data_IF_281237468901
#
_entry.id   IF_281237468901
#
_cell.length_a   1.000
_cell.length_b   1.000
_cell.length_c   1.000
_cell.angle_alpha   90.00
_cell.angle_beta   90.00
_cell.angle_gamma   90.00
#
_symmetry.space_group_name_H-M   'P 1'
#
loop_
_entity.id
_entity.type
_entity.pdbx_description
1 polymer ?
#
# COMPACT_ATOMS: atom_id res chain seq x y z
N UNK A 1 4.12 -11.13 18.54
CA UNK A 1 3.38 -11.26 17.29
C UNK A 1 2.72 -9.94 16.48
N UNK A 2 3.08 -9.01 15.51
CA UNK A 2 2.52 -8.01 14.74
C UNK A 2 1.44 -8.64 14.00
N UNK A 3 -0.01 -8.87 13.83
CA UNK A 3 -0.46 -9.79 13.65
C UNK A 3 -0.70 -9.36 11.44
N UNK A 4 0.24 -8.52 11.38
CA UNK A 4 0.10 -7.42 9.83
C UNK A 4 -1.94 -7.11 9.14
N UNK A 5 -2.48 -7.44 9.81
CA UNK A 5 -3.96 -7.14 9.78
C UNK A 5 -4.36 -5.93 8.78
N UNK A 6 -3.89 -4.99 9.52
CA UNK A 6 -3.70 -3.95 8.85
C UNK A 6 -2.66 -3.73 7.87
N UNK A 7 -1.99 -3.70 7.76
CA UNK A 7 -1.11 -4.06 6.12
C UNK A 7 -2.02 -4.92 5.63
N UNK A 8 -2.07 -6.01 5.68
CA UNK A 8 -3.15 -6.61 4.58
C UNK A 8 -3.76 -6.48 3.80
N UNK A 9 -4.77 -5.83 4.67
CA UNK A 9 -6.28 -4.85 4.47
C UNK A 9 -5.87 -4.18 3.56
N UNK A 10 -5.27 -3.06 4.04
CA UNK A 10 -3.68 -1.63 3.04
C UNK A 10 -3.96 -2.33 1.64
N UNK A 11 -3.09 -3.75 1.74
CA UNK A 11 -2.55 -4.27 0.45
C UNK A 11 -3.42 -4.77 -1.03
N UNK A 12 -4.60 -5.76 0.24
CA UNK A 12 -5.80 -5.62 -0.91
C UNK A 12 -6.86 -4.85 -1.30
N UNK A 13 -6.65 -3.49 -0.82
CA UNK A 13 -7.31 -2.40 -1.08
C UNK A 13 -7.24 -1.87 -1.91
N UNK A 14 -5.36 -1.40 -2.49
CA UNK A 14 -4.59 -1.19 -3.36
C UNK A 14 -4.49 -2.18 -4.61
N UNK A 15 -4.50 -2.99 -4.06
CA UNK A 15 -4.86 -4.34 -5.54
C UNK A 15 -5.93 -3.92 -5.77
N UNK A 16 -7.37 -4.03 -5.23
CA UNK A 16 -8.42 -4.07 -5.80
C UNK A 16 -8.57 -3.05 -6.67
N UNK A 17 -8.16 -1.72 -6.00
CA UNK A 17 -7.64 -0.09 -6.95
C UNK A 17 -7.23 -0.47 -8.28
N UNK A 18 -6.33 -0.80 -7.86
CA UNK A 18 -5.39 -0.98 -9.29
C UNK A 18 -5.84 -1.85 -10.16
N UNK A 19 -6.34 -3.08 -10.25
CA UNK A 19 -7.12 -3.42 -10.96
C UNK A 19 -8.79 -2.67 -11.27
N UNK A 20 -8.96 -1.81 -10.70
CA UNK A 20 -10.35 -1.25 -11.26
C UNK A 20 -9.72 -0.13 -11.92
N UNK A 21 -8.65 0.71 -11.92
CA UNK A 21 -8.26 1.77 -12.44
C UNK A 21 -7.76 0.69 -13.99
N UNK A 22 -7.09 0.10 -13.80
CA UNK A 22 -6.42 -0.90 -14.94
C UNK A 22 -7.32 -1.27 -16.44
N UNK A 23 -9.31 -1.72 -15.49
CA UNK A 23 -10.52 -2.10 -16.53
C UNK A 23 -10.79 -0.94 -16.14
N UNK A 24 -10.83 0.38 -16.45
CA UNK A 24 -11.81 1.35 -16.22
C UNK A 24 -11.67 1.86 -17.42
N UNK A 25 -13.12 2.89 -18.45
CA UNK A 25 -12.90 3.50 -19.30
C UNK A 25 -12.97 5.18 -19.13
N UNK A 26 -12.29 5.92 -17.83
CA UNK A 26 -11.61 6.41 -17.57
C UNK A 26 -10.66 7.16 -18.69
N UNK A 27 -10.35 8.36 -18.97
CA UNK A 27 -9.62 9.16 -19.80
C UNK A 27 -7.90 8.90 -19.25
N UNK A 28 -6.58 9.25 -19.85
CA UNK A 28 -5.61 8.98 -19.38
C UNK A 28 -5.33 9.59 -18.20
N UNK A 29 -5.64 10.96 -18.28
CA UNK A 29 -5.59 11.88 -17.45
C UNK A 29 -5.91 11.53 -15.72
N UNK A 30 -7.21 11.22 -15.68
CA UNK A 30 -8.19 10.07 -14.79
C UNK A 30 -6.96 9.06 -14.41
N UNK A 31 -6.38 7.97 -14.67
CA UNK A 31 -5.88 7.32 -14.67
C UNK A 31 -4.43 7.32 -14.32
N UNK A 32 -3.74 8.76 -14.94
CA UNK A 32 -2.54 8.74 -14.22
C UNK A 32 -2.41 9.51 -13.07
N UNK A 33 -3.42 10.19 -12.49
CA UNK A 33 -4.02 10.54 -11.10
C UNK A 33 -4.28 9.45 -10.08
N UNK A 34 -5.09 8.54 -10.77
CA UNK A 34 -4.75 7.16 -10.04
C UNK A 34 -4.13 6.75 -9.31
N UNK A 35 -3.06 6.40 -10.65
CA UNK A 35 -2.02 5.63 -10.58
C UNK A 35 -0.96 6.40 -9.53
N UNK A 36 -0.76 7.60 -9.43
CA UNK A 36 -0.08 8.85 -8.56
C UNK A 36 -0.62 8.38 -7.15
N UNK A 37 -1.91 8.05 -6.47
CA UNK A 37 -2.63 8.03 -5.64
C UNK A 37 -2.64 6.51 -4.93
N UNK A 38 -2.05 5.59 -6.00
CA UNK A 38 -1.76 3.76 -5.95
C UNK A 38 -0.22 4.09 -5.14
N UNK A 39 0.64 4.99 -5.94
CA UNK A 39 1.76 4.84 -5.64
C UNK A 39 2.24 5.47 -4.21
N UNK A 40 1.19 6.44 -4.14
CA UNK A 40 1.54 7.04 -2.08
C UNK A 40 1.09 6.55 -1.20
N UNK A 41 -0.03 5.54 -1.64
CA UNK A 41 -1.23 4.59 -0.99
C UNK A 41 0.25 3.50 -0.46
N UNK A 42 1.01 2.91 -1.67
CA UNK A 42 1.65 2.04 -1.44
C UNK A 42 3.01 2.24 -0.47
N UNK A 43 3.84 3.28 -0.94
CA UNK A 43 4.58 4.06 0.00
C UNK A 43 4.32 4.21 1.53
N UNK A 44 3.47 4.69 1.81
CA UNK A 44 3.12 5.00 3.10
C UNK A 44 2.93 3.39 3.91
N UNK A 45 2.19 2.30 3.03
CA UNK A 45 2.49 1.02 3.63
C UNK A 45 3.94 0.79 3.26
N UNK A 46 4.75 0.68 2.97
CA UNK A 46 5.98 0.20 3.22
C UNK A 46 6.77 0.89 4.10
N UNK A 47 6.64 2.30 4.33
CA UNK A 47 7.14 2.93 5.39
C UNK A 47 6.67 2.18 6.69
N UNK A 48 5.10 1.78 7.01
CA UNK A 48 4.13 1.28 8.11
C UNK A 48 5.15 -0.15 8.14
N UNK A 49 5.72 -0.74 7.26
CA UNK A 49 5.99 -2.33 7.32
C UNK A 49 7.89 -2.70 7.64
N UNK A 50 8.12 -1.39 7.18
CA UNK A 50 9.58 -1.15 7.28
C UNK A 50 9.65 -0.78 9.17
N UNK A 51 8.54 -0.01 9.35
CA UNK A 51 8.32 0.44 11.21
C UNK A 51 8.59 -1.04 11.92
N UNK A 52 7.66 -1.95 11.59
CA UNK A 52 7.68 -3.31 11.99
C UNK A 52 8.75 -4.01 11.92
N UNK A 53 9.73 -3.95 11.10
CA UNK A 53 10.87 -4.32 10.85
C UNK A 53 12.00 -3.77 11.74
N UNK A 54 11.80 -2.56 11.73
CA UNK A 54 12.98 -1.80 12.66
C UNK A 54 12.43 -2.02 13.95
N UNK A 55 11.31 -1.67 14.90
CA UNK A 55 11.06 -2.05 16.11
C UNK A 55 11.31 -3.75 16.74
N UNK A 56 11.46 -4.63 15.96
CA UNK A 56 12.01 -6.23 16.35
C UNK A 56 13.32 -6.32 16.81
N UNK A 57 14.31 -5.38 15.99
CA UNK A 57 15.90 -5.48 16.35
C UNK A 57 16.40 -4.57 17.60
N UNK A 58 14.97 -4.03 18.43
CA UNK A 58 15.54 -3.22 19.24
C UNK A 58 15.30 -3.91 20.70
N UNK A 59 14.53 -5.43 20.68
CA UNK A 59 13.64 -5.88 22.12
C UNK A 59 14.62 -7.00 21.49
N UNK A 60 16.19 -7.26 21.22
CA UNK A 60 17.08 -8.14 21.77
C UNK A 60 18.22 -7.89 21.85
N UNK A 61 18.51 -7.01 23.05
CA UNK A 61 19.72 -6.58 23.92
C UNK A 61 19.57 -5.92 25.23
#
# INVERSE_FOLDING_TARGET
>A
MNDLFMESLALQRIELMARLVASSDCSDDDKEVAISWLSELTSDLVTRLNEYGIGQNESTH
#
